data_IF_020756023297
#
_entry.id   IF_020756023297
#
_cell.length_a   1.000
_cell.length_b   1.000
_cell.length_c   1.000
_cell.angle_alpha   90.00
_cell.angle_beta   90.00
_cell.angle_gamma   90.00
#
_symmetry.space_group_name_H-M   'P 1'
#
loop_
_entity.id
_entity.type
_entity.pdbx_description
1 polymer ?
#
# COMPACT_ATOMS: atom_id res chain seq x y z
N UNK A 1 20.54 -19.54 2.64
CA UNK A 1 19.66 -19.21 3.40
C UNK A 1 19.67 -18.27 4.43
N UNK A 2 18.47 -17.15 4.16
CA UNK A 2 19.01 -16.18 5.44
C UNK A 2 17.40 -15.85 6.28
N UNK A 3 17.64 -15.83 7.62
CA UNK A 3 16.46 -15.95 8.18
C UNK A 3 16.38 -14.53 9.12
N UNK A 4 15.15 -13.83 8.72
CA UNK A 4 15.38 -12.68 9.72
C UNK A 4 14.13 -12.71 10.35
N UNK A 5 14.47 -12.08 11.99
CA UNK A 5 13.58 -12.89 13.37
C UNK A 5 12.46 -11.82 13.31
N UNK A 6 11.19 -12.16 13.16
CA UNK A 6 10.60 -11.10 13.65
C UNK A 6 11.25 -9.70 14.66
N UNK A 7 10.99 -9.13 14.63
CA UNK A 7 11.28 -7.72 15.32
C UNK A 7 12.29 -7.42 15.33
N UNK A 8 13.32 -7.93 14.43
CA UNK A 8 14.54 -7.60 14.39
C UNK A 8 14.91 -6.23 13.08
N UNK A 9 13.88 -5.98 13.21
CA UNK A 9 13.73 -4.53 12.05
C UNK A 9 12.93 -3.71 12.47
N UNK A 10 13.71 -2.34 13.05
CA UNK A 10 12.59 -1.20 13.30
C UNK A 10 11.57 -1.27 12.71
N UNK A 11 10.56 -1.14 12.89
CA UNK A 11 9.04 -0.19 11.97
C UNK A 11 9.38 0.91 11.87
N UNK A 12 9.42 1.33 10.57
CA UNK A 12 9.35 2.85 10.20
C UNK A 12 7.96 3.74 9.64
N UNK A 13 8.04 5.11 10.14
CA UNK A 13 6.91 5.85 9.96
C UNK A 13 7.15 6.29 8.26
N UNK A 14 5.93 6.14 7.99
CA UNK A 14 6.04 6.34 6.30
C UNK A 14 5.96 7.80 5.90
N UNK A 15 6.32 8.14 5.44
CA UNK A 15 6.75 10.00 4.92
C UNK A 15 5.67 10.65 4.79
N UNK A 16 5.27 11.82 5.31
CA UNK A 16 4.12 12.85 4.96
C UNK A 16 4.26 13.50 3.65
N UNK A 17 5.27 13.31 2.96
CA UNK A 17 4.92 13.41 2.06
C UNK A 17 4.33 12.45 0.79
N UNK A 18 4.06 10.96 1.07
CA UNK A 18 3.30 10.30 0.17
C UNK A 18 2.15 9.38 1.13
N UNK A 19 2.06 9.94 2.18
CA UNK A 19 0.80 9.17 3.09
C UNK A 19 0.27 10.39 3.74
N UNK A 20 -0.90 10.40 3.98
CA UNK A 20 -2.05 11.09 4.77
C UNK A 20 -2.39 10.11 6.14
N UNK A 21 -2.00 11.32 7.00
CA UNK A 21 -2.28 10.52 8.60
C UNK A 21 -1.10 9.41 8.90
N UNK A 22 -1.26 9.06 9.95
CA UNK A 22 -0.63 7.79 10.74
C UNK A 22 -0.18 6.46 9.74
N UNK A 23 0.89 5.89 9.29
CA UNK A 23 0.97 4.77 8.71
C UNK A 23 2.48 4.21 8.86
N UNK A 24 2.77 2.81 9.15
CA UNK A 24 3.82 2.19 9.74
C UNK A 24 3.96 1.07 8.60
N UNK A 25 5.30 1.02 8.49
CA UNK A 25 6.08 0.07 7.92
C UNK A 25 6.86 -0.84 8.16
N UNK A 26 6.59 -2.19 8.03
CA UNK A 26 7.55 -3.03 8.09
C UNK A 26 8.15 -3.97 6.62
N UNK A 27 9.72 -3.83 6.60
CA UNK A 27 10.39 -4.41 5.50
C UNK A 27 10.39 -5.81 5.26
N UNK A 28 9.51 -6.36 4.58
CA UNK A 28 9.54 -7.93 4.67
C UNK A 28 10.58 -8.47 3.49
N UNK A 29 10.64 -7.99 2.21
CA UNK A 29 11.62 -8.41 1.41
C UNK A 29 12.02 -7.54 0.03
N UNK A 30 13.81 -7.48 0.56
CA UNK A 30 14.27 -6.15 -1.08
C UNK A 30 15.23 -7.34 -1.47
N UNK A 31 14.83 -8.13 -2.31
CA UNK A 31 15.55 -9.11 -3.35
C UNK A 31 16.57 -8.36 -3.68
N UNK A 32 18.05 -9.48 -3.82
CA UNK A 32 18.91 -8.52 -4.87
C UNK A 32 18.93 -9.05 -5.92
N UNK A 33 19.95 -8.44 -6.68
CA UNK A 33 19.40 -8.99 -8.10
C UNK A 33 20.47 -10.38 -8.48
N UNK A 34 19.99 -10.98 -8.91
CA UNK A 34 18.84 -11.14 -9.94
C UNK A 34 17.52 -11.10 -9.66
N UNK A 35 16.76 -11.33 -8.52
CA UNK A 35 15.79 -11.00 -8.28
C UNK A 35 15.01 -9.49 -7.55
N UNK A 36 13.74 -9.56 -7.96
CA UNK A 36 13.42 -7.83 -8.00
C UNK A 36 12.25 -8.01 -7.09
N UNK A 37 11.93 -8.81 -6.34
CA UNK A 37 10.59 -8.77 -5.32
C UNK A 37 11.07 -7.86 -4.34
N UNK A 38 10.19 -6.73 -4.17
CA UNK A 38 10.16 -6.13 -2.66
C UNK A 38 8.57 -6.58 -2.30
N UNK A 39 8.71 -6.34 -0.66
CA UNK A 39 7.32 -6.49 0.20
C UNK A 39 7.16 -5.95 1.08
N UNK A 40 6.62 -5.60 1.53
CA UNK A 40 6.46 -4.82 2.95
C UNK A 40 4.68 -4.80 3.54
N UNK A 41 4.86 -5.02 4.89
CA UNK A 41 3.81 -4.96 5.42
C UNK A 41 3.34 -3.67 5.94
N UNK A 42 2.24 -3.08 5.78
CA UNK A 42 1.84 -1.20 5.88
C UNK A 42 0.76 -1.52 6.76
N UNK A 43 1.07 -0.90 7.74
CA UNK A 43 -0.12 -0.63 8.56
C UNK A 43 -0.70 0.98 9.09
N UNK A 44 -1.97 1.11 9.01
CA UNK A 44 -2.36 2.23 8.38
C UNK A 44 -3.66 2.27 9.57
N UNK A 45 -3.48 3.56 10.32
CA UNK A 45 -4.42 3.72 11.55
C UNK A 45 -5.71 4.42 10.42
N UNK A 46 -6.75 4.45 11.40
CA UNK A 46 -8.21 4.86 10.62
C UNK A 46 -7.82 6.23 10.32
N UNK A 47 -8.00 6.72 8.67
CA UNK A 47 -8.55 7.75 8.11
C UNK A 47 -7.23 7.59 7.70
N UNK A 48 -6.12 6.75 7.29
CA UNK A 48 -4.87 6.82 6.72
C UNK A 48 -4.78 6.21 5.83
N UNK A 49 -4.23 6.97 4.49
CA UNK A 49 -4.07 6.39 3.13
C UNK A 49 -2.99 7.18 2.51
N UNK A 50 -2.39 6.34 1.35
CA UNK A 50 -1.53 6.48 0.47
C UNK A 50 -1.69 8.04 -0.99
N UNK A 51 -0.78 8.44 -1.06
CA UNK A 51 -1.03 9.66 -2.12
C UNK A 51 -1.54 8.52 -2.73
N UNK A 52 -1.99 9.03 -4.52
CA UNK A 52 -2.07 8.30 -5.71
C UNK A 52 -0.62 7.97 -6.08
N UNK A 53 -1.03 6.97 -6.74
CA UNK A 53 0.42 6.61 -7.48
C UNK A 53 0.37 5.48 -8.01
N UNK A 54 1.35 5.47 -8.86
CA UNK A 54 1.74 4.07 -9.74
C UNK A 54 2.77 3.27 -9.51
N UNK A 55 2.75 1.94 -9.85
CA UNK A 55 3.98 0.80 -10.03
C UNK A 55 4.57 0.61 -11.36
N UNK A 56 5.34 0.51 -11.76
CA UNK A 56 5.81 0.12 -13.13
C UNK A 56 5.78 -1.44 -13.40
N UNK A 57 5.70 -2.20 -12.47
CA UNK A 57 4.73 -3.78 -13.05
C UNK A 57 4.05 -3.88 -11.98
N UNK A 58 2.85 -3.19 -11.96
CA UNK A 58 2.08 -3.49 -11.06
C UNK A 58 2.21 -3.77 -9.46
N UNK A 59 0.90 -4.06 -8.55
CA UNK A 59 1.39 -4.14 -7.52
C UNK A 59 0.02 -5.17 -6.84
N UNK A 60 0.43 -6.07 -5.71
CA UNK A 60 -0.26 -7.00 -5.62
C UNK A 60 -0.34 -7.04 -4.49
N UNK A 61 -1.96 -6.34 -3.45
CA UNK A 61 -1.83 -5.81 -2.07
C UNK A 61 -2.52 -7.67 -1.71
N UNK A 62 -2.13 -8.08 -0.30
CA UNK A 62 -3.06 -8.98 0.37
C UNK A 62 -3.34 -7.89 1.64
N UNK A 63 -4.50 -8.21 1.77
CA UNK A 63 -5.18 -7.82 2.87
C UNK A 63 -5.05 -8.36 4.55
N UNK A 64 -4.26 -8.08 5.27
CA UNK A 64 -4.32 -8.56 6.49
C UNK A 64 -5.03 -8.91 7.75
N UNK A 65 -5.66 -7.79 7.83
CA UNK A 65 -6.50 -7.13 8.86
C UNK A 65 -7.32 -5.93 8.79
N UNK A 66 -8.08 -5.69 9.14
CA UNK A 66 -8.98 -4.67 9.99
C UNK A 66 -9.94 -4.29 8.41
N UNK A 67 -10.16 -3.13 8.01
CA UNK A 67 -11.54 -2.93 6.76
C UNK A 67 -10.50 -1.60 6.30
N UNK A 68 -10.53 -1.53 4.69
CA UNK A 68 -10.00 -0.70 4.07
C UNK A 68 -10.49 0.20 3.18
N UNK A 69 -9.52 0.65 2.24
CA UNK A 69 -10.63 1.15 0.69
C UNK A 69 -9.63 1.22 0.24
N UNK A 70 -9.67 1.35 -1.21
CA UNK A 70 -8.92 1.20 -2.27
C UNK A 70 -9.81 1.93 -3.30
N UNK A 71 -8.53 2.83 -4.43
CA UNK A 71 -9.70 3.41 -5.28
C UNK A 71 -8.48 3.73 -6.93
N UNK A 72 -9.00 2.71 -7.58
CA UNK A 72 -8.51 3.40 -9.30
C UNK A 72 -8.96 4.11 -9.89
N UNK A 73 -8.23 5.07 -10.49
CA UNK A 73 -8.29 6.80 -11.12
C UNK A 73 -9.52 6.56 -11.84
N UNK A 74 -10.79 7.07 -11.54
CA UNK A 74 -11.97 7.18 -12.76
C UNK A 74 -12.70 5.87 -12.20
N UNK A 75 -12.48 4.98 -11.42
CA UNK A 75 -13.49 4.16 -10.73
C UNK A 75 -14.06 4.65 -9.11
N UNK A 76 -15.26 3.27 -8.34
CA UNK A 76 -15.48 3.90 -7.27
C UNK A 76 -14.46 3.71 -6.62
N UNK A 77 -14.60 4.30 -4.91
CA UNK A 77 -14.10 3.54 -4.37
C UNK A 77 -14.85 2.11 -3.63
N UNK A 78 -13.67 1.31 -3.33
CA UNK A 78 -14.04 -0.01 -2.56
C UNK A 78 -13.62 -0.22 -1.46
N UNK A 79 -14.13 -1.13 -0.63
CA UNK A 79 -13.92 -1.43 0.36
C UNK A 79 -13.66 -3.03 0.41
N UNK A 80 -12.08 -3.17 1.46
CA UNK A 80 -11.70 -4.62 1.57
C UNK A 80 -11.67 -4.62 3.09
N UNK A 81 -11.64 -6.06 3.00
CA UNK A 81 -11.30 -6.83 4.25
C UNK A 81 -10.21 -8.02 4.23
N UNK A 82 -9.89 -8.55 5.44
CA UNK A 82 -8.68 -9.31 5.41
C UNK A 82 -9.28 -10.78 4.83
N UNK A 83 -8.06 -11.02 3.95
CA UNK A 83 -8.01 -12.48 3.37
C UNK A 83 -8.58 -11.53 1.58
N UNK A 84 -8.98 -9.93 1.37
CA UNK A 84 -9.06 -9.57 -0.08
C UNK A 84 -7.44 -9.63 -0.82
N UNK A 85 -7.68 -10.12 -1.95
CA UNK A 85 -6.05 -9.74 -3.05
C UNK A 85 -6.44 -8.39 -3.79
N UNK A 86 -5.84 -7.46 -4.34
CA UNK A 86 -6.22 -6.48 -5.12
C UNK A 86 -4.52 -6.62 -5.92
N UNK A 87 -5.43 -6.57 -6.87
CA UNK A 87 -4.43 -6.22 -8.32
C UNK A 87 -4.32 -5.17 -8.63
N UNK A 88 -3.21 -4.60 -8.57
CA UNK A 88 -3.65 -2.86 -9.64
C UNK A 88 -2.28 -3.51 -10.76
N UNK A 89 -2.69 -2.96 -12.16
CA UNK A 89 -2.01 -3.46 -13.13
C UNK A 89 -1.19 -2.37 -13.81
N UNK A 90 0.16 -2.33 -14.08
CA UNK A 90 1.06 -2.15 -14.62
C UNK A 90 1.06 -0.09 -14.79
N UNK A 91 1.08 0.60 -14.33
CA UNK A 91 0.58 2.33 -14.91
C UNK A 91 -0.33 2.47 -14.05
N UNK A 92 -0.91 1.65 -13.41
CA UNK A 92 -2.71 1.98 -13.06
C UNK A 92 -2.64 3.31 -11.87
N UNK A 93 -3.01 4.39 -12.05
CA UNK A 93 -3.04 5.36 -11.04
C UNK A 93 -3.98 4.78 -9.76
N UNK A 94 -3.63 4.72 -8.89
CA UNK A 94 -4.66 4.46 -7.84
C UNK A 94 -3.76 4.82 -5.97
N UNK A 95 -5.03 4.25 -5.13
CA UNK A 95 -4.56 4.49 -3.76
C UNK A 95 -5.16 3.71 -3.19
N UNK A 96 -4.68 3.50 -1.63
CA UNK A 96 -5.06 2.78 -0.69
C UNK A 96 -4.66 3.23 0.79
N UNK A 97 -5.98 2.45 1.92
CA UNK A 97 -5.60 3.14 3.09
C UNK A 97 -7.06 2.54 3.98
N UNK A 98 -6.44 2.61 4.98
CA UNK A 98 -7.87 2.37 6.13
C UNK A 98 -9.28 2.93 5.47
N UNK A 99 -10.22 1.95 6.39
CA UNK A 99 -11.31 2.54 6.39
C UNK A 99 -11.20 3.79 7.45
N UNK A 100 -12.06 4.97 7.72
CA UNK A 100 -12.36 5.94 8.34
C UNK A 100 -12.32 5.76 9.68
N UNK A 101 -13.03 5.01 10.09
CA UNK A 101 -12.99 4.49 12.06
C UNK A 101 -11.91 3.19 12.18
N UNK A 102 -11.38 2.68 10.85
CA UNK A 102 -10.97 1.14 11.33
C UNK A 102 -9.40 1.25 10.86
N UNK A 103 -8.99 0.51 11.66
CA UNK A 103 -7.04 -0.02 11.08
C UNK A 103 -7.22 -1.08 9.94
N UNK A 104 -6.36 -1.15 9.24
CA UNK A 104 -6.15 -2.08 7.95
C UNK A 104 -4.39 -1.96 7.56
N UNK A 105 -4.44 -3.47 7.66
CA UNK A 105 -2.93 -4.21 7.76
C UNK A 105 -2.68 -4.54 6.29
N UNK A 106 -1.77 -4.20 5.23
CA UNK A 106 -1.59 -5.31 4.02
C UNK A 106 -0.50 -6.02 4.12
N UNK A 107 -0.08 -6.47 2.84
CA UNK A 107 1.21 -7.00 2.56
C UNK A 107 1.30 -6.69 0.82
N UNK A 108 2.05 -5.23 0.70
CA UNK A 108 2.38 -4.57 -0.68
C UNK A 108 3.62 -5.54 -1.46
N UNK A 109 3.04 -6.24 -2.35
CA UNK A 109 4.20 -6.39 -3.06
C UNK A 109 4.52 -6.01 -4.51
N UNK A 110 5.65 -5.54 -4.84
CA UNK A 110 5.86 -5.23 -5.65
C UNK A 110 7.09 -5.42 -6.73
N UNK A 111 7.71 -5.63 -7.85
CA UNK A 111 8.61 -5.93 -8.60
C UNK A 111 9.41 -4.16 -8.79
N UNK A 112 10.96 -4.23 -9.21
CA UNK A 112 11.69 -3.44 -9.30
C UNK A 112 11.99 -3.68 -10.79
N UNK A 113 11.33 -3.02 -11.96
CA UNK A 113 12.03 -2.42 -12.83
C UNK A 113 12.58 -1.83 -13.35
N UNK A 114 13.86 -1.77 -14.16
CA UNK A 114 14.75 -0.69 -14.11
C UNK A 114 15.29 0.17 -13.15
N UNK A 115 15.59 0.25 -11.85
CA UNK A 115 15.65 0.60 -10.72
C UNK A 115 14.58 1.22 -10.11
N UNK A 116 13.08 0.97 -10.49
CA UNK A 116 12.22 1.51 -9.99
C UNK A 116 11.03 0.73 -9.40
N UNK A 117 10.28 1.16 -8.26
CA UNK A 117 8.99 0.36 -8.15
C UNK A 117 7.70 1.40 -7.86
N UNK A 118 7.72 2.60 -7.50
CA UNK A 118 6.55 3.70 -7.76
C UNK A 118 7.00 4.90 -7.96
N UNK A 119 5.86 5.41 -8.56
CA UNK A 119 6.23 7.24 -8.66
C UNK A 119 4.58 7.59 -7.89
N UNK A 120 5.25 8.37 -6.96
CA UNK A 120 4.16 8.80 -6.90
C UNK A 120 3.68 10.41 -7.11
N UNK A 121 2.12 10.82 -6.78
CA UNK A 121 1.67 11.72 -7.54
C UNK A 121 0.83 12.27 -6.40
N UNK A 122 0.08 13.24 -6.45
CA UNK A 122 -0.56 13.66 -5.61
C UNK A 122 -1.27 13.07 -4.46
N UNK A 123 -1.89 13.95 -3.33
CA UNK A 123 -2.02 13.36 -2.31
C UNK A 123 -4.01 12.81 -2.42
N UNK A 124 -4.47 12.14 -2.00
CA UNK A 124 -6.03 11.94 -2.26
C UNK A 124 -6.55 12.86 -1.11
N UNK A 125 -7.62 13.76 -1.64
CA UNK A 125 -8.42 14.32 -1.27
C UNK A 125 -9.34 14.21 -0.25
N UNK A 126 -9.64 15.02 0.90
CA UNK A 126 -10.82 14.30 2.33
C UNK A 126 -11.76 13.62 1.09
N UNK A 127 -12.25 14.97 0.06
CA UNK A 127 -13.56 14.25 -0.47
C UNK A 127 -13.67 13.33 -1.21
N UNK A 128 -12.63 13.20 -2.14
CA UNK A 128 -12.12 11.50 -2.43
C UNK A 128 -11.91 10.44 -1.60
N UNK A 129 -11.39 9.99 -0.77
CA UNK A 129 -11.35 9.62 0.63
C UNK A 129 -12.88 9.19 1.30
N UNK A 130 -13.62 9.97 1.16
CA UNK A 130 -14.41 9.97 1.80
C UNK A 130 -15.71 9.52 1.16
N UNK A 131 -15.61 9.19 -0.37
CA UNK A 131 -16.66 8.95 -1.34
C UNK A 131 -17.13 7.73 -0.44
N UNK A 132 -19.04 7.67 -0.83
CA UNK A 132 -18.99 6.30 -0.77
C UNK A 132 -18.86 5.24 -0.99
N UNK A 133 -18.60 3.98 -0.37
CA UNK A 133 -17.77 2.70 -1.70
C UNK A 133 -19.21 2.51 -2.53
N UNK A 134 -18.82 1.99 -3.99
CA UNK A 134 -19.72 1.41 -4.45
C UNK A 134 -19.27 -0.04 -5.05
#
# INVERSE_FOLDING_TARGET
>A
MEIRASGSTASRRAPADYFTGTVWQDPVVEAPAPGNVRASLVHFEPGARTAWHTHPAGQTLYILSGVGRVQGSGGPVREVRAGDVIWFSPGEKHWHGAGPTTTMSHMAITEVSDGKYVAWMEKVADEQYKAAPG
#
